data_IF_079304592559
#
_entry.id   IF_079304592559
#
_cell.length_a   1.000
_cell.length_b   1.000
_cell.length_c   1.000
_cell.angle_alpha   90.00
_cell.angle_beta   90.00
_cell.angle_gamma   90.00
#
_symmetry.space_group_name_H-M   'P 1'
#
loop_
_entity.id
_entity.type
_entity.pdbx_description
1 polymer ?
#
# COMPACT_ATOMS: atom_id res chain seq x y z
N UNK A 1 -17.81 -24.36 -58.93
CA UNK A 1 -16.83 -24.38 -59.75
C UNK A 1 -16.38 -22.80 -59.11
N UNK A 2 -15.83 -22.03 -59.79
CA UNK A 2 -14.89 -20.45 -59.84
C UNK A 2 -13.80 -20.56 -58.47
N UNK A 3 -12.24 -20.49 -59.08
CA UNK A 3 -11.03 -20.99 -58.59
C UNK A 3 -10.31 -19.48 -58.67
N UNK A 4 -9.75 -19.15 -57.91
CA UNK A 4 -8.80 -18.13 -57.68
C UNK A 4 -7.92 -18.56 -57.09
N UNK A 5 -6.87 -18.93 -57.05
CA UNK A 5 -5.08 -18.77 -57.19
C UNK A 5 -4.52 -18.62 -56.21
N UNK A 6 -3.77 -19.17 -55.28
CA UNK A 6 -2.19 -19.07 -54.79
C UNK A 6 -1.36 -19.14 -55.84
N UNK A 7 -0.26 -18.18 -55.62
CA UNK A 7 0.53 -18.15 -55.94
C UNK A 7 1.74 -18.64 -54.49
N UNK A 8 2.76 -20.11 -55.20
CA UNK A 8 3.53 -20.66 -54.40
C UNK A 8 4.88 -20.34 -55.63
N UNK A 9 5.86 -20.51 -54.48
CA UNK A 9 7.23 -20.62 -54.98
C UNK A 9 7.97 -19.53 -55.89
N UNK A 10 9.23 -18.91 -55.00
CA UNK A 10 10.67 -19.79 -55.27
C UNK A 10 11.67 -19.26 -54.48
N UNK A 11 12.44 -20.61 -54.12
CA UNK A 11 14.19 -20.14 -53.31
C UNK A 11 14.64 -20.22 -54.38
N UNK A 12 16.02 -19.09 -54.34
CA UNK A 12 17.46 -19.46 -54.30
C UNK A 12 18.38 -18.41 -53.56
N UNK A 13 19.35 -19.41 -53.22
CA UNK A 13 20.49 -19.50 -52.26
C UNK A 13 21.75 -18.87 -53.42
N UNK A 14 22.40 -17.36 -52.41
CA UNK A 14 24.33 -17.78 -52.22
C UNK A 14 24.77 -16.54 -51.32
N UNK A 15 24.99 -17.07 -50.45
CA UNK A 15 26.72 -16.51 -49.79
C UNK A 15 27.44 -15.14 -50.00
N UNK A 16 28.77 -15.54 -48.85
CA UNK A 16 29.53 -14.60 -48.66
C UNK A 16 29.23 -13.31 -47.98
N UNK A 17 29.21 -12.72 -47.21
CA UNK A 17 30.77 -12.62 -46.19
C UNK A 17 30.91 -12.78 -44.64
N UNK A 18 32.03 -13.72 -44.03
CA UNK A 18 32.25 -13.31 -42.71
C UNK A 18 33.49 -12.26 -42.39
N UNK A 19 33.29 -11.54 -41.30
CA UNK A 19 34.89 -10.97 -41.10
C UNK A 19 35.23 -12.06 -39.93
N UNK A 20 36.77 -12.33 -39.90
CA UNK A 20 37.52 -12.80 -39.16
C UNK A 20 38.73 -12.00 -38.96
N UNK A 21 38.84 -12.18 -37.47
CA UNK A 21 40.35 -11.99 -36.60
C UNK A 21 41.58 -11.55 -37.94
N UNK A 22 42.85 -10.39 -37.53
CA UNK A 22 44.14 -10.47 -37.75
C UNK A 22 44.56 -9.69 -36.71
N UNK A 23 45.97 -10.52 -35.97
CA UNK A 23 46.55 -10.47 -35.16
C UNK A 23 47.93 -9.33 -35.40
N UNK A 24 48.59 -9.09 -34.55
CA UNK A 24 49.76 -8.73 -34.53
C UNK A 24 50.98 -7.86 -35.41
N UNK A 25 51.63 -6.69 -34.94
CA UNK A 25 53.26 -6.83 -35.39
C UNK A 25 53.30 -5.43 -35.25
N UNK A 26 54.31 -5.73 -33.92
CA UNK A 26 55.29 -5.24 -33.72
C UNK A 26 56.19 -3.53 -33.06
N UNK A 27 56.72 -3.58 -31.72
CA UNK A 27 58.11 -3.48 -31.00
C UNK A 27 58.74 -2.16 -31.82
N UNK A 28 59.28 -1.02 -31.88
CA UNK A 28 60.07 -1.22 -30.40
C UNK A 28 61.06 0.43 -30.20
N UNK A 29 61.59 0.25 -28.53
CA UNK A 29 62.23 1.42 -28.79
C UNK A 29 62.30 2.73 -27.82
N UNK A 30 63.04 2.70 -26.81
CA UNK A 30 63.55 4.05 -26.28
C UNK A 30 62.84 4.74 -24.92
N UNK A 31 63.28 4.71 -23.79
CA UNK A 31 64.46 5.20 -23.05
C UNK A 31 64.93 4.61 -22.05
N UNK A 32 65.68 4.96 -21.20
CA UNK A 32 66.66 4.15 -20.58
C UNK A 32 67.29 4.96 -19.31
N UNK A 33 67.35 4.43 -17.99
CA UNK A 33 67.92 4.27 -16.88
C UNK A 33 68.66 4.92 -16.20
N UNK A 34 68.13 5.12 -14.83
CA UNK A 34 69.44 4.77 -14.21
C UNK A 34 70.25 6.17 -13.38
N UNK A 35 70.18 6.86 -12.51
CA UNK A 35 71.76 7.09 -11.57
C UNK A 35 71.26 7.03 -9.79
N UNK A 36 72.65 7.13 -9.12
CA UNK A 36 72.50 6.78 -7.58
C UNK A 36 72.83 8.50 -7.22
N UNK A 37 72.63 8.63 -6.11
CA UNK A 37 73.12 10.09 -5.04
C UNK A 37 73.39 9.08 -4.38
N UNK A 38 74.11 9.16 -2.75
CA UNK A 38 74.75 8.36 -1.55
C UNK A 38 74.57 9.54 -0.82
N UNK A 39 74.29 9.51 0.65
CA UNK A 39 74.66 10.30 1.70
C UNK A 39 74.86 9.14 2.69
N UNK A 40 76.31 10.17 3.85
CA UNK A 40 77.55 8.96 4.28
C UNK A 40 77.06 9.10 5.98
N UNK A 41 77.69 8.50 6.60
CA UNK A 41 78.12 9.05 7.82
C UNK A 41 77.42 8.83 9.43
N UNK A 42 78.03 8.02 10.25
CA UNK A 42 77.85 8.44 11.93
C UNK A 42 78.24 7.51 12.49
N UNK A 43 79.61 7.25 12.79
CA UNK A 43 80.24 6.79 13.63
C UNK A 43 80.19 6.21 15.13
N UNK A 44 79.36 5.41 15.88
CA UNK A 44 80.10 5.10 16.93
C UNK A 44 80.32 4.04 17.46
N UNK A 45 81.62 3.82 17.77
CA UNK A 45 82.19 2.60 18.83
C UNK A 45 82.28 2.47 20.38
N UNK A 46 81.79 1.37 20.91
CA UNK A 46 83.08 0.78 21.39
C UNK A 46 82.42 -0.54 22.13
N UNK A 47 83.08 -1.15 22.70
CA UNK A 47 83.20 -3.03 22.30
C UNK A 47 82.99 -3.94 23.75
N UNK A 48 82.94 -4.83 23.04
CA UNK A 48 83.42 -6.05 23.83
C UNK A 48 82.51 -6.15 24.76
N UNK A 49 81.48 -7.40 25.18
CA UNK A 49 81.92 -8.33 26.29
C UNK A 49 80.61 -9.83 26.10
N UNK A 50 81.40 -11.09 25.52
CA UNK A 50 80.78 -12.28 26.40
C UNK A 50 80.42 -13.46 25.32
N UNK A 51 81.66 -14.25 24.72
CA UNK A 51 81.14 -15.62 23.93
C UNK A 51 79.81 -16.06 25.25
N UNK A 52 78.55 -16.31 24.74
CA UNK A 52 78.03 -17.32 25.15
C UNK A 52 77.78 -18.71 24.35
N UNK A 53 78.58 -19.59 24.77
CA UNK A 53 79.02 -20.73 24.38
C UNK A 53 77.32 -21.50 23.81
N UNK A 54 77.32 -22.03 22.65
CA UNK A 54 75.85 -22.54 22.43
C UNK A 54 75.77 -24.24 22.84
N UNK A 55 74.62 -24.65 23.92
CA UNK A 55 74.39 -26.18 24.44
C UNK A 55 74.71 -27.10 23.46
N UNK A 56 75.24 -27.46 23.51
CA UNK A 56 75.79 -28.83 23.01
C UNK A 56 75.20 -30.44 24.01
N UNK A 57 75.03 -31.16 23.22
CA UNK A 57 74.29 -32.88 24.23
C UNK A 57 74.84 -33.68 24.66
N UNK A 58 74.89 -34.36 25.16
CA UNK A 58 75.87 -35.49 26.18
C UNK A 58 76.90 -36.03 25.30
N UNK A 59 76.87 -36.32 23.81
CA UNK A 59 78.04 -36.44 22.64
C UNK A 59 78.68 -35.49 21.72
N UNK A 60 78.17 -34.44 22.39
CA UNK A 60 79.15 -32.79 22.07
C UNK A 60 78.96 -32.51 20.71
N UNK A 61 77.74 -32.38 20.30
CA UNK A 61 77.05 -31.79 18.87
C UNK A 61 76.16 -30.85 19.08
N UNK A 62 76.07 -29.78 18.49
CA UNK A 62 75.72 -28.49 18.93
C UNK A 62 73.87 -29.10 18.39
N UNK A 63 72.64 -28.46 19.15
CA UNK A 63 71.19 -28.78 18.42
C UNK A 63 71.03 -27.27 18.49
N UNK A 64 70.27 -27.55 17.08
CA UNK A 64 69.45 -26.11 16.71
C UNK A 64 67.82 -26.66 17.08
N UNK A 65 66.99 -25.21 17.62
CA UNK A 65 65.75 -25.46 17.84
C UNK A 65 65.17 -24.47 17.05
N UNK A 66 64.71 -25.28 15.68
CA UNK A 66 64.12 -24.48 14.73
C UNK A 66 62.22 -23.74 15.26
N UNK A 67 62.48 -22.87 15.80
CA UNK A 67 61.18 -22.18 16.20
C UNK A 67 59.77 -21.59 14.80
N UNK A 68 58.98 -22.87 14.79
CA UNK A 68 57.94 -22.72 13.58
C UNK A 68 57.18 -21.42 14.31
N UNK A 69 57.27 -19.92 13.60
CA UNK A 69 56.69 -19.00 13.30
C UNK A 69 55.02 -19.39 12.93
N UNK A 70 54.10 -19.69 13.54
CA UNK A 70 53.01 -19.46 12.99
C UNK A 70 52.78 -18.04 12.14
N UNK A 71 53.08 -18.25 10.91
CA UNK A 71 52.25 -17.04 9.93
C UNK A 71 50.38 -17.28 9.99
N UNK A 72 50.09 -16.23 10.59
CA UNK A 72 48.57 -15.73 10.72
C UNK A 72 48.43 -15.43 8.92
N UNK A 73 47.60 -16.31 8.07
CA UNK A 73 47.53 -16.16 6.44
C UNK A 73 47.08 -14.80 6.76
N UNK A 74 47.10 -13.59 5.54
CA UNK A 74 46.46 -12.46 5.99
C UNK A 74 44.85 -12.22 5.76
N UNK A 75 44.30 -13.18 5.07
CA UNK A 75 42.44 -13.33 4.60
C UNK A 75 41.79 -13.51 6.00
N UNK A 76 42.58 -14.43 7.09
CA UNK A 76 41.74 -14.01 8.60
C UNK A 76 41.58 -13.22 9.27
N UNK A 77 42.35 -12.16 9.08
CA UNK A 77 42.08 -10.71 9.18
C UNK A 77 41.18 -9.94 8.60
N UNK A 78 41.16 -10.31 7.17
CA UNK A 78 39.96 -9.77 6.54
C UNK A 78 38.62 -10.34 6.89
N UNK A 79 38.73 -11.63 7.04
CA UNK A 79 37.39 -12.41 7.54
C UNK A 79 37.21 -11.97 8.92
N UNK A 80 37.87 -11.48 9.67
CA UNK A 80 37.53 -11.49 11.08
C UNK A 80 36.69 -10.10 11.35
N UNK A 81 37.82 -8.88 10.58
CA UNK A 81 36.93 -7.34 10.21
C UNK A 81 35.54 -7.22 9.80
N UNK A 82 35.18 -8.42 8.73
CA UNK A 82 33.86 -8.66 7.95
C UNK A 82 33.13 -9.04 9.10
N UNK A 83 33.47 -9.95 9.37
CA UNK A 83 32.46 -10.87 10.60
C UNK A 83 32.28 -9.51 11.40
N UNK A 84 33.13 -8.95 12.58
CA UNK A 84 33.07 -7.47 12.86
C UNK A 84 32.08 -6.81 12.04
N UNK A 85 31.53 -6.54 11.28
CA UNK A 85 31.47 -5.06 10.44
C UNK A 85 29.53 -5.43 10.57
N UNK A 86 29.74 -7.16 10.34
CA UNK A 86 28.37 -7.68 9.76
C UNK A 86 27.70 -8.31 11.39
N UNK A 87 28.53 -8.08 12.07
CA UNK A 87 27.65 -8.55 13.80
C UNK A 87 27.56 -6.91 14.13
N UNK A 88 28.68 -5.86 14.16
CA UNK A 88 27.56 -4.57 14.19
C UNK A 88 26.60 -4.44 13.54
N UNK A 89 26.48 -4.62 12.23
CA UNK A 89 25.30 -4.11 11.39
C UNK A 89 24.03 -4.77 12.17
N UNK A 90 24.35 -6.31 12.21
CA UNK A 90 22.92 -7.01 12.96
C UNK A 90 22.50 -6.66 14.41
N UNK A 91 23.50 -6.03 15.03
CA UNK A 91 23.23 -5.86 16.34
C UNK A 91 23.17 -4.56 16.38
N UNK A 92 23.34 -3.57 15.84
CA UNK A 92 23.44 -1.82 15.71
C UNK A 92 22.01 -1.34 15.70
N UNK A 93 21.59 -2.67 14.03
CA UNK A 93 20.55 -1.92 13.50
C UNK A 93 19.21 -1.91 13.84
N UNK A 94 18.95 -3.31 14.32
CA UNK A 94 17.99 -3.99 15.20
C UNK A 94 17.47 -2.64 16.55
N UNK A 95 18.17 -2.41 17.49
CA UNK A 95 18.05 -1.20 18.18
C UNK A 95 17.94 -0.05 17.80
N UNK A 96 18.39 0.38 16.52
CA UNK A 96 18.26 2.05 15.52
C UNK A 96 16.65 1.51 15.30
N UNK A 97 16.32 0.64 15.06
CA UNK A 97 14.94 0.63 14.41
C UNK A 97 14.37 0.47 15.84
N UNK A 98 14.15 0.08 17.05
CA UNK A 98 13.06 -0.13 18.09
C UNK A 98 13.04 1.12 18.55
N UNK A 99 14.66 2.19 17.85
CA UNK A 99 14.32 3.42 18.47
C UNK A 99 13.56 4.41 18.00
N UNK A 100 12.08 4.00 17.22
CA UNK A 100 11.24 5.00 16.54
C UNK A 100 10.53 5.70 17.69
N UNK A 101 10.31 6.93 17.93
CA UNK A 101 9.32 7.07 19.38
C UNK A 101 8.03 6.62 18.81
N UNK A 102 7.51 5.50 19.75
CA UNK A 102 5.85 5.32 20.10
C UNK A 102 5.84 6.11 19.81
N UNK A 103 4.32 7.05 18.85
CA UNK A 103 3.98 7.57 18.62
C UNK A 103 3.13 8.03 20.65
N UNK A 104 4.05 8.98 20.99
CA UNK A 104 3.49 9.36 22.61
C UNK A 104 1.39 9.27 22.33
N UNK A 105 0.86 8.52 23.11
CA UNK A 105 -0.35 8.42 22.78
C UNK A 105 -0.82 9.06 24.20
N UNK A 106 -0.34 10.67 24.55
CA UNK A 106 -0.82 11.32 25.12
C UNK A 106 -2.48 11.57 25.21
N UNK A 107 -2.63 11.05 25.92
CA UNK A 107 -4.41 10.77 26.10
C UNK A 107 -4.88 12.94 26.06
N UNK A 108 -5.34 12.79 24.45
CA UNK A 108 -5.66 14.34 24.36
C UNK A 108 -6.77 14.86 25.31
N UNK A 109 -6.56 15.57 26.25
CA UNK A 109 -7.29 16.47 27.63
C UNK A 109 -8.12 17.26 26.24
N UNK A 110 -9.66 16.64 26.35
CA UNK A 110 -10.79 17.74 26.12
C UNK A 110 -10.60 17.83 24.78
N UNK A 111 -10.52 17.11 23.60
CA UNK A 111 -10.74 17.27 22.17
C UNK A 111 -12.19 17.14 21.73
N UNK A 112 -13.19 17.66 20.88
CA UNK A 112 -14.35 17.23 20.86
C UNK A 112 -14.94 15.80 20.31
N UNK A 113 -15.58 15.21 21.18
CA UNK A 113 -16.08 13.96 20.67
C UNK A 113 -16.28 13.61 19.25
N UNK A 114 -16.98 12.67 18.63
CA UNK A 114 -17.19 12.35 17.72
C UNK A 114 -19.37 12.82 17.90
N UNK A 115 -19.59 13.37 17.19
CA UNK A 115 -21.37 13.63 17.09
C UNK A 115 -22.04 12.31 16.70
N UNK A 116 -22.83 11.78 17.86
CA UNK A 116 -23.05 10.55 17.81
C UNK A 116 -22.84 9.60 17.86
N UNK A 117 -21.46 8.90 18.27
CA UNK A 117 -21.24 7.85 19.21
C UNK A 117 -22.32 6.92 20.61
N UNK A 118 -22.42 8.28 21.23
CA UNK A 118 -23.26 7.72 22.43
C UNK A 118 -24.82 7.34 21.67
N UNK A 119 -25.31 7.92 20.66
CA UNK A 119 -26.37 7.38 19.59
C UNK A 119 -26.54 5.93 19.33
N UNK A 120 -25.41 5.49 19.13
CA UNK A 120 -25.10 4.07 18.01
C UNK A 120 -25.40 2.80 19.39
N UNK A 121 -24.87 3.60 20.63
CA UNK A 121 -24.86 2.01 21.32
C UNK A 121 -26.34 2.28 22.34
N UNK A 122 -27.29 3.53 22.39
CA UNK A 122 -28.54 3.88 22.77
C UNK A 122 -29.32 3.36 22.34
N UNK A 123 -29.62 3.02 20.63
CA UNK A 123 -30.38 2.63 19.48
C UNK A 123 -30.73 1.34 19.69
N UNK A 124 -32.28 0.84 19.72
CA UNK A 124 -32.44 -0.51 19.73
C UNK A 124 -32.55 -0.71 18.51
N UNK A 125 -32.22 0.03 17.61
CA UNK A 125 -32.55 -0.44 16.19
C UNK A 125 -31.15 -0.58 15.96
N UNK A 126 -29.55 -0.88 16.46
CA UNK A 126 -28.56 -0.88 15.82
C UNK A 126 -28.50 -1.66 15.75
N UNK A 127 -27.50 -2.09 14.66
CA UNK A 127 -26.44 -3.42 14.12
C UNK A 127 -24.97 -3.66 13.57
N UNK A 128 -24.53 -4.33 13.65
CA UNK A 128 -23.20 -4.19 13.02
C UNK A 128 -22.53 -4.98 12.16
N UNK A 129 -22.11 -4.72 10.84
CA UNK A 129 -21.76 -6.21 9.86
C UNK A 129 -20.35 -6.94 10.20
N UNK A 130 -21.13 -8.09 10.28
CA UNK A 130 -20.02 -9.08 10.64
C UNK A 130 -19.55 -10.07 9.86
N UNK A 131 -19.69 -9.58 8.40
CA UNK A 131 -19.52 -10.25 7.31
C UNK A 131 -18.02 -9.68 6.61
N UNK A 132 -17.25 -10.13 5.80
CA UNK A 132 -15.72 -8.93 5.76
C UNK A 132 -16.24 -7.90 4.65
N UNK A 133 -17.17 -8.44 4.07
CA UNK A 133 -18.49 -7.26 3.19
C UNK A 133 -19.49 -7.82 3.49
N UNK A 134 -20.57 -6.73 3.18
CA UNK A 134 -21.70 -7.12 2.88
C UNK A 134 -22.57 -5.90 1.87
N UNK A 135 -23.07 -6.86 0.67
CA UNK A 135 -23.65 -5.66 -0.26
C UNK A 135 -24.87 -5.40 0.05
N UNK A 136 -25.73 -4.11 0.03
CA UNK A 136 -27.04 -3.97 0.20
C UNK A 136 -27.65 -3.96 -1.43
N UNK A 137 -29.17 -4.69 -1.41
CA UNK A 137 -29.76 -4.48 -2.45
C UNK A 137 -31.02 -3.82 -2.65
N UNK A 138 -31.33 -3.53 -3.81
CA UNK A 138 -32.31 -2.26 -3.77
C UNK A 138 -34.01 -3.04 -3.13
N UNK A 139 -33.33 -4.44 -3.30
CA UNK A 139 -35.08 -5.16 -2.78
C UNK A 139 -34.41 -6.53 -1.93
N UNK A 140 -35.13 -7.42 -1.30
CA UNK A 140 -34.87 -8.11 0.08
C UNK A 140 -34.79 -9.28 -1.38
N UNK A 141 -34.03 -9.15 -2.10
CA UNK A 141 -33.45 -10.02 -3.02
C UNK A 141 -32.19 -10.06 -3.27
N UNK A 142 -30.99 -11.47 -3.22
CA UNK A 142 -29.93 -11.17 -3.68
C UNK A 142 -29.80 -10.87 -5.41
N UNK A 143 -30.42 -11.35 -6.13
CA UNK A 143 -30.78 -11.08 -7.97
C UNK A 143 -31.22 -9.77 -7.86
N UNK A 144 -31.56 -8.57 -7.06
CA UNK A 144 -31.66 -7.61 -7.41
C UNK A 144 -30.49 -6.87 -7.46
N UNK A 145 -30.35 -5.62 -7.66
CA UNK A 145 -29.60 -4.79 -7.86
C UNK A 145 -29.02 -4.11 -6.56
N UNK A 146 -27.68 -4.24 -6.69
CA UNK A 146 -26.57 -3.61 -5.68
C UNK A 146 -26.96 -2.38 -5.66
N UNK A 147 -26.99 -1.61 -4.75
CA UNK A 147 -27.14 -0.16 -4.19
C UNK A 147 -26.16 0.12 -3.17
N UNK A 148 -25.20 -0.79 -2.47
CA UNK A 148 -24.07 -0.20 -1.84
C UNK A 148 -23.05 -1.43 -1.05
N UNK A 149 -22.04 -1.57 -0.71
CA UNK A 149 -21.29 -2.38 -0.28
C UNK A 149 -21.32 -2.00 1.54
N UNK A 150 -21.42 -2.38 2.56
CA UNK A 150 -20.81 -2.29 3.77
C UNK A 150 -19.52 -2.97 4.55
N UNK A 151 -18.85 -2.33 5.20
CA UNK A 151 -17.32 -2.96 5.50
C UNK A 151 -17.82 -3.74 6.56
N UNK A 152 -16.69 -4.91 6.58
CA UNK A 152 -16.76 -5.76 8.38
C UNK A 152 -16.63 -4.36 9.76
N UNK A 153 -17.25 -4.86 10.58
CA UNK A 153 -17.44 -4.13 11.74
C UNK A 153 -18.05 -2.25 11.42
N UNK A 154 -18.50 -2.28 10.70
CA UNK A 154 -19.65 -0.92 10.30
C UNK A 154 -20.86 -0.95 10.62
N UNK A 155 -21.15 0.30 11.46
CA UNK A 155 -22.73 0.20 12.24
C UNK A 155 -23.70 0.63 11.07
N UNK A 156 -24.94 -0.06 11.23
CA UNK A 156 -25.77 0.35 10.58
C UNK A 156 -27.07 0.64 10.87
N UNK A 157 -28.21 1.46 11.20
CA UNK A 157 -29.56 1.27 11.76
C UNK A 157 -30.21 0.66 10.89
N UNK A 158 -31.36 -0.57 11.29
CA UNK A 158 -31.85 -1.27 11.01
C UNK A 158 -33.32 -0.75 10.63
N UNK A 159 -33.83 -0.19 9.80
CA UNK A 159 -35.07 0.34 9.77
C UNK A 159 -36.38 -1.03 9.48
N UNK A 160 -36.36 -2.32 8.98
CA UNK A 160 -37.12 -2.86 8.70
C UNK A 160 -36.86 -4.34 8.92
N UNK A 161 -36.80 -5.37 9.65
CA UNK A 161 -36.64 -6.41 10.08
C UNK A 161 -37.62 -7.90 9.90
N UNK A 162 -38.55 -7.14 9.17
CA UNK A 162 -39.64 -8.20 8.50
C UNK A 162 -39.38 -9.51 7.56
N UNK A 163 -38.24 -8.97 7.08
CA UNK A 163 -37.69 -10.21 5.72
C UNK A 163 -37.34 -11.18 7.01
N UNK A 164 -37.65 -12.41 6.35
CA UNK A 164 -36.36 -13.70 7.36
C UNK A 164 -35.22 -14.06 7.06
N UNK A 165 -34.81 -13.25 5.90
CA UNK A 165 -33.60 -13.51 5.29
C UNK A 165 -32.52 -11.66 4.90
N UNK A 166 -33.48 -10.76 4.82
CA UNK A 166 -32.95 -9.57 4.65
C UNK A 166 -33.30 -8.92 5.73
N UNK A 167 -33.06 -7.99 5.85
CA UNK A 167 -33.06 -6.35 6.70
C UNK A 167 -32.91 -5.08 5.78
N UNK A 168 -34.03 -4.15 6.29
CA UNK A 168 -33.60 -3.10 5.37
C UNK A 168 -33.14 -2.04 6.30
N UNK A 169 -31.45 -1.55 6.03
CA UNK A 169 -31.36 -0.78 6.79
C UNK A 169 -30.62 0.10 6.04
N UNK A 170 -29.95 1.56 6.55
CA UNK A 170 -29.20 2.76 6.41
C UNK A 170 -27.63 2.79 7.11
N UNK A 171 -27.08 2.90 6.00
CA UNK A 171 -25.97 3.12 6.47
C UNK A 171 -25.58 4.32 7.05
N UNK A 172 -24.59 4.90 8.08
CA UNK A 172 -24.25 6.14 8.42
C UNK A 172 -23.88 7.34 7.23
N UNK A 173 -23.20 7.07 5.99
CA UNK A 173 -23.42 7.86 5.26
C UNK A 173 -25.08 8.40 4.03
N UNK A 174 -26.58 8.16 5.55
CA UNK A 174 -27.38 7.52 4.18
C UNK A 174 -28.13 6.80 3.37
N UNK A 175 -27.50 5.66 2.73
CA UNK A 175 -27.32 4.60 2.19
C UNK A 175 -28.50 3.97 2.77
N UNK A 176 -29.63 3.68 1.89
CA UNK A 176 -30.62 2.86 2.26
C UNK A 176 -30.61 2.00 1.68
N UNK A 177 -30.87 -0.04 2.07
CA UNK A 177 -31.00 -0.62 1.11
C UNK A 177 -30.99 -2.27 1.80
N UNK A 178 -31.52 -3.33 1.87
CA UNK A 178 -31.62 -4.76 1.96
C UNK A 178 -30.01 -5.19 2.09
N UNK A 179 -30.20 -5.58 3.31
CA UNK A 179 -28.97 -6.62 3.42
C UNK A 179 -29.67 -7.78 4.20
N UNK A 180 -28.65 -9.32 3.72
CA UNK A 180 -28.78 -10.16 4.38
C UNK A 180 -28.99 -10.14 5.95
N UNK A 181 -29.75 -10.69 6.88
CA UNK A 181 -29.59 -11.28 7.76
C UNK A 181 -28.37 -11.92 8.62
N UNK A 182 -28.02 -12.68 7.95
CA UNK A 182 -26.44 -13.49 8.19
C UNK A 182 -25.27 -12.81 8.20
N UNK A 183 -25.05 -11.28 7.92
CA UNK A 183 -24.45 -10.22 7.58
C UNK A 183 -24.40 -9.53 8.86
N UNK A 184 -25.34 -9.38 9.37
CA UNK A 184 -25.03 -8.67 10.94
C UNK A 184 -25.22 -9.23 12.38
N UNK A 185 -24.84 -8.64 13.35
CA UNK A 185 -25.12 -8.78 14.46
C UNK A 185 -26.06 -7.82 15.14
N UNK A 186 -26.22 -8.05 15.80
CA UNK A 186 -26.92 -7.07 17.02
C UNK A 186 -26.62 -6.47 18.28
N UNK A 187 -25.63 -7.75 18.63
CA UNK A 187 -23.93 -7.12 19.63
C UNK A 187 -23.10 -5.93 18.92
N UNK A 188 -23.38 -4.63 19.42
CA UNK A 188 -23.14 -3.37 18.99
C UNK A 188 -21.64 -2.67 20.17
N UNK A 189 -21.95 -3.52 21.14
CA UNK A 189 -21.03 -3.47 22.62
C UNK A 189 -19.59 -3.32 22.00
N UNK A 190 -19.31 -4.06 20.47
CA UNK A 190 -18.05 -3.43 19.78
C UNK A 190 -17.85 -2.20 19.36
N UNK A 191 -18.99 -1.28 19.65
CA UNK A 191 -18.85 0.27 18.62
C UNK A 191 -18.37 1.26 19.98
N UNK A 192 -18.61 0.98 21.23
CA UNK A 192 -17.96 1.54 22.21
C UNK A 192 -16.82 1.60 22.81
N UNK A 193 -15.88 3.08 22.04
CA UNK A 193 -14.52 3.20 22.72
C UNK A 193 -14.10 3.17 24.25
N UNK A 194 -15.38 2.89 25.26
CA UNK A 194 -15.20 2.79 26.41
C UNK A 194 -14.20 1.28 26.81
N UNK A 195 -13.10 1.71 27.80
CA UNK A 195 -12.17 0.52 27.95
C UNK A 195 -10.90 0.23 27.23
N UNK A 196 -11.04 1.01 25.84
CA UNK A 196 -10.21 0.60 24.59
C UNK A 196 -8.54 1.48 24.95
N UNK A 197 -7.74 0.93 24.46
CA UNK A 197 -6.43 1.79 24.38
C UNK A 197 -6.24 2.50 23.56
N UNK A 198 -7.06 2.07 21.64
CA UNK A 198 -6.90 2.57 20.38
C UNK A 198 -8.00 2.77 19.43
N UNK A 199 -8.51 3.41 18.68
CA UNK A 199 -9.15 3.14 17.64
C UNK A 199 -8.40 2.50 16.41
N UNK A 200 -8.62 1.90 15.81
CA UNK A 200 -7.27 0.63 14.85
C UNK A 200 -8.27 1.02 13.22
N UNK A 201 -7.73 1.77 12.66
CA UNK A 201 -7.94 1.50 11.14
C UNK A 201 -7.56 0.89 10.05
N UNK A 202 -7.79 0.10 9.16
CA UNK A 202 -7.38 -1.12 8.05
C UNK A 202 -6.79 0.03 6.84
N UNK A 203 -5.78 0.04 6.42
CA UNK A 203 -4.82 1.16 5.82
C UNK A 203 -4.09 0.23 4.53
N UNK A 204 -4.32 -1.21 4.91
CA UNK A 204 -4.03 -2.71 2.94
C UNK A 204 -4.93 -2.70 2.82
N UNK A 205 -5.21 -3.43 1.92
CA UNK A 205 -6.44 -3.87 1.16
C UNK A 205 -6.89 -4.99 2.17
N UNK A 206 -6.54 -5.74 2.85
CA UNK A 206 -6.85 -6.90 3.66
C UNK A 206 -5.81 -6.72 4.67
N UNK A 207 -6.36 -6.95 6.11
CA UNK A 207 -5.65 -7.42 7.30
C UNK A 207 -6.20 -8.37 8.02
N UNK A 208 -5.51 -9.43 7.85
CA UNK A 208 -5.81 -10.83 8.58
C UNK A 208 -5.99 -10.72 9.97
N UNK A 209 -7.18 -11.25 10.29
CA UNK A 209 -7.49 -11.31 12.02
C UNK A 209 -6.96 -12.66 12.59
N UNK A 210 -6.59 -12.88 13.91
CA UNK A 210 -6.20 -14.16 13.65
C UNK A 210 -6.95 -14.53 15.60
N UNK A 211 -7.30 -15.90 15.58
CA UNK A 211 -7.63 -16.25 16.70
C UNK A 211 -6.94 -16.34 17.76
N UNK A 212 -5.50 -16.50 18.13
CA UNK A 212 -4.74 -16.16 19.16
C UNK A 212 -3.50 -14.96 18.51
N UNK A 213 -2.59 -14.62 19.19
CA UNK A 213 -1.12 -14.15 19.52
C UNK A 213 -0.12 -14.60 18.56
N UNK A 214 -0.21 -15.84 18.99
CA UNK A 214 0.30 -17.15 18.17
C UNK A 214 0.11 -18.62 17.63
N UNK A 215 0.58 -18.47 16.86
CA UNK A 215 -0.13 -20.13 16.18
C UNK A 215 -1.88 -19.92 16.13
N UNK A 216 -2.60 -18.79 16.19
CA UNK A 216 -3.74 -18.66 15.98
C UNK A 216 -4.39 -18.70 14.46
N UNK A 217 -5.33 -19.18 14.39
CA UNK A 217 -6.37 -19.46 12.73
C UNK A 217 -6.71 -17.85 12.31
N UNK A 218 -6.90 -17.85 11.05
CA UNK A 218 -7.56 -16.93 10.64
C UNK A 218 -8.96 -17.20 10.96
N UNK A 219 -9.15 -16.21 11.45
CA UNK A 219 -11.02 -15.70 11.86
C UNK A 219 -11.80 -14.94 10.42
N UNK A 220 -10.58 -13.79 10.30
CA UNK A 220 -11.43 -13.50 9.00
C UNK A 220 -10.37 -12.35 8.26
N UNK A 221 -10.68 -12.06 7.31
CA UNK A 221 -9.82 -10.53 6.28
C UNK A 221 -10.69 -9.60 6.67
N UNK A 222 -10.13 -8.62 7.30
CA UNK A 222 -10.74 -7.31 6.97
C UNK A 222 -10.45 -6.34 5.84
N UNK A 223 -11.11 -5.84 5.41
CA UNK A 223 -11.01 -5.01 4.10
C UNK A 223 -10.63 -3.96 4.36
N UNK A 224 -9.53 -3.35 3.87
CA UNK A 224 -9.13 -1.74 4.12
C UNK A 224 -10.33 -0.72 4.25
N UNK A 225 -10.49 0.35 5.19
CA UNK A 225 -11.53 1.02 5.69
C UNK A 225 -12.26 0.08 7.16
N UNK A 226 -11.70 -1.12 7.35
CA UNK A 226 -12.50 -1.42 8.52
C UNK A 226 -11.93 -1.00 9.68
N UNK A 227 -13.04 -0.48 10.74
CA UNK A 227 -12.60 0.28 12.06
C UNK A 227 -12.27 -0.89 12.85
N UNK A 228 -11.54 -1.09 13.86
CA UNK A 228 -11.25 -1.85 15.05
C UNK A 228 -11.57 -0.80 16.29
N UNK A 229 -11.52 -1.65 17.41
CA UNK A 229 -11.27 -1.44 18.75
C UNK A 229 -10.53 -2.28 19.78
N UNK A 230 -9.39 -1.60 19.81
CA UNK A 230 -8.16 -2.56 20.57
C UNK A 230 -7.94 -2.28 22.00
N UNK A 231 -8.31 -3.22 22.96
CA UNK A 231 -8.15 -3.24 24.26
C UNK A 231 -7.12 -4.12 25.05
N UNK A 232 -5.89 -4.09 23.94
CA UNK A 232 -4.66 -4.74 24.37
C UNK A 232 -3.53 -4.49 23.99
N UNK A 233 -2.28 -3.87 24.09
CA UNK A 233 -1.40 -4.06 22.65
C UNK A 233 0.00 -4.48 23.86
N UNK A 234 1.08 -5.29 22.82
CA UNK A 234 2.62 -5.39 23.37
C UNK A 234 3.28 -5.60 22.27
N UNK A 235 3.75 -3.69 22.39
CA UNK A 235 4.57 -4.14 20.77
C UNK A 235 3.79 -3.63 19.64
N UNK A 236 3.86 -4.21 18.35
CA UNK A 236 3.46 -4.09 17.44
C UNK A 236 2.06 -5.32 17.56
N UNK A 237 1.60 -5.89 18.10
CA UNK A 237 0.93 -6.97 18.21
C UNK A 237 -0.45 -6.26 19.21
N UNK A 238 -1.88 -6.50 18.59
CA UNK A 238 -3.05 -5.68 19.54
C UNK A 238 -3.95 -6.60 18.93
N UNK A 239 -4.85 -6.82 20.35
CA UNK A 239 -6.24 -7.60 20.56
C UNK A 239 -7.38 -6.41 20.31
N UNK A 240 -7.97 -6.95 19.61
CA UNK A 240 -9.20 -5.75 18.34
C UNK A 240 -10.18 -6.75 18.92
N UNK A 241 -11.56 -5.95 19.33
CA UNK A 241 -13.17 -6.21 19.44
C UNK A 241 -13.32 -6.87 18.18
N UNK A 242 -14.23 -7.59 18.15
CA UNK A 242 -14.81 -8.46 16.78
C UNK A 242 -16.31 -8.82 17.04
N UNK A 243 -17.28 -8.89 16.55
CA UNK A 243 -18.53 -8.91 16.55
C UNK A 243 -18.49 -10.03 17.35
N UNK A 244 -19.74 -10.08 17.62
CA UNK A 244 -20.54 -11.36 18.63
C UNK A 244 -19.31 -11.49 20.29
N UNK A 245 -19.14 -10.52 20.50
CA UNK A 245 -17.80 -10.51 21.46
C UNK A 245 -16.39 -11.07 21.75
N UNK A 246 -16.45 -11.41 20.31
CA UNK A 246 -15.47 -12.64 20.09
C UNK A 246 -13.94 -11.28 20.25
N UNK A 247 -12.80 -11.57 20.30
CA UNK A 247 -11.63 -11.04 20.36
C UNK A 247 -10.44 -11.81 18.88
N UNK A 248 -10.34 -10.26 18.67
CA UNK A 248 -8.79 -10.91 17.16
C UNK A 248 -7.83 -10.60 17.69
N UNK A 249 -6.71 -10.76 16.61
CA UNK A 249 -5.07 -10.47 17.07
C UNK A 249 -4.54 -10.13 15.57
N UNK A 250 -4.59 -8.80 15.73
CA UNK A 250 -3.86 -8.03 14.58
C UNK A 250 -2.35 -7.53 15.00
N UNK A 251 -1.25 -7.48 13.32
CA UNK A 251 -0.21 -7.00 14.10
C UNK A 251 -0.53 -5.41 13.63
N UNK A 252 0.50 -4.25 14.23
CA UNK A 252 0.27 -2.82 13.96
C UNK A 252 0.76 -2.19 12.57
N UNK A 253 1.40 -3.09 11.18
CA UNK A 253 1.45 -2.95 10.26
C UNK A 253 0.57 -2.51 9.67
N UNK A 254 0.45 -1.72 8.69
CA UNK A 254 -0.38 -1.60 7.51
C UNK A 254 -2.14 -0.75 8.44
N UNK A 255 -2.05 -0.63 9.17
CA UNK A 255 -2.97 -0.22 10.72
C UNK A 255 -2.72 1.28 11.09
N UNK A 256 -3.84 2.05 10.91
CA UNK A 256 -3.60 3.50 11.34
C UNK A 256 -3.95 3.31 13.26
N UNK A 257 -3.45 3.94 13.66
CA UNK A 257 -3.93 3.65 15.52
C UNK A 257 -3.95 5.45 15.61
N UNK A 258 -5.44 5.12 16.40
CA UNK A 258 -5.78 6.79 17.06
C UNK A 258 -5.75 6.35 18.24
N UNK A 259 -6.58 7.62 19.15
CA UNK A 259 -7.44 7.15 20.22
C UNK A 259 -8.39 6.77 20.21
N UNK A 260 -8.83 6.24 21.15
CA UNK A 260 -9.99 5.92 21.10
C UNK A 260 -11.07 6.73 20.34
N UNK A 261 -11.46 8.06 20.73
CA UNK A 261 -12.35 8.94 20.14
C UNK A 261 -11.70 9.70 18.95
N UNK A 262 -10.65 9.09 18.47
CA UNK A 262 -9.66 10.30 17.53
C UNK A 262 -10.49 10.08 16.49
N UNK A 263 -10.35 10.96 15.61
CA UNK A 263 -10.80 11.17 14.48
C UNK A 263 -9.42 11.23 13.37
N UNK A 264 -9.99 10.74 11.92
CA UNK A 264 -8.91 11.16 10.74
C UNK A 264 -9.23 12.67 10.36
N UNK A 265 -8.44 13.17 10.39
CA UNK A 265 -8.90 14.42 9.57
C UNK A 265 -7.36 14.59 8.66
N UNK A 266 -8.24 15.56 7.67
CA UNK A 266 -7.37 16.10 6.89
C UNK A 266 -5.78 16.82 6.90
N UNK A 267 -4.93 16.16 6.42
CA UNK A 267 -3.71 16.98 6.61
C UNK A 267 -3.30 17.83 5.10
N UNK A 268 -2.26 18.74 5.70
CA UNK A 268 -2.04 18.99 4.15
C UNK A 268 -1.68 18.81 2.92
N UNK A 269 -1.49 17.29 2.80
CA UNK A 269 -0.51 16.36 1.92
C UNK A 269 -1.94 15.36 1.40
N UNK A 270 -3.46 16.09 1.72
CA UNK A 270 -4.45 15.07 1.53
C UNK A 270 -4.69 14.66 0.06
N UNK A 271 -4.60 15.62 -1.00
CA UNK A 271 -4.86 15.68 -2.42
C UNK A 271 -3.74 14.18 -2.84
N UNK A 272 -2.53 14.35 -2.58
CA UNK A 272 -1.12 13.13 -2.55
C UNK A 272 -1.95 11.94 -1.92
N UNK A 273 -1.98 12.07 -0.78
CA UNK A 273 -2.47 10.71 0.06
C UNK A 273 -4.18 9.87 -0.54
N UNK A 274 -4.80 10.88 -0.71
CA UNK A 274 -6.14 10.51 -1.74
C UNK A 274 -5.96 9.75 -2.70
N UNK A 275 -4.99 10.06 -3.33
CA UNK A 275 -4.90 9.61 -4.64
C UNK A 275 -3.76 8.19 -4.34
N UNK A 276 -3.07 8.21 -3.55
CA UNK A 276 -2.08 7.21 -3.32
C UNK A 276 -2.84 6.16 -2.80
N UNK A 277 -4.28 6.19 -1.96
CA UNK A 277 -5.19 5.09 -1.89
C UNK A 277 -6.08 4.41 -2.70
N UNK A 278 -6.55 5.79 -3.61
CA UNK A 278 -7.11 5.56 -4.50
C UNK A 278 -6.31 4.06 -5.49
N UNK A 279 -5.33 4.53 -5.79
CA UNK A 279 -4.51 3.40 -7.02
C UNK A 279 -4.18 2.35 -5.96
N UNK A 280 -4.72 2.29 -4.82
CA UNK A 280 -4.69 0.89 -4.08
C UNK A 280 -5.82 -0.19 -4.31
N UNK A 281 -6.74 0.42 -5.01
CA UNK A 281 -7.90 0.29 -6.14
C UNK A 281 -7.70 -0.37 -7.85
N UNK A 282 -6.76 0.61 -8.23
CA UNK A 282 -6.29 -0.19 -9.99
C UNK A 282 -6.20 -1.58 -9.65
N UNK A 283 -6.46 -1.97 -11.11
CA UNK A 283 -6.59 -3.28 -11.60
C UNK A 283 -8.19 -4.03 -10.77
N UNK A 284 -8.56 -3.47 -9.81
CA UNK A 284 -9.47 -4.52 -9.10
C UNK A 284 -10.76 -4.75 -9.99
N UNK A 285 -11.41 -5.72 -9.15
CA UNK A 285 -12.83 -6.34 -10.51
C UNK A 285 -13.86 -4.97 -9.87
N UNK A 286 -14.40 -4.53 -11.19
CA UNK A 286 -15.41 -3.65 -11.20
C UNK A 286 -16.92 -4.67 -10.64
N UNK A 287 -17.10 -4.09 -9.87
CA UNK A 287 -18.57 -4.82 -9.03
C UNK A 287 -19.56 -3.42 -8.13
N UNK A 288 -20.90 -3.26 -8.92
CA UNK A 288 -21.50 -1.93 -8.67
C UNK A 288 -22.00 -2.17 -7.54
N UNK A 289 -21.25 -0.90 -6.66
CA UNK A 289 -21.80 -0.34 -4.42
C UNK A 289 -20.65 -1.12 -4.45
N UNK A 290 -19.32 -1.71 -4.65
CA UNK A 290 -18.43 -2.13 -4.10
C UNK A 290 -17.30 -1.23 -3.46
N UNK A 291 -17.11 -1.55 -2.32
CA UNK A 291 -16.08 -0.95 -1.07
C UNK A 291 -14.91 -1.29 -0.91
N UNK A 292 -14.53 -2.46 -1.65
CA UNK A 292 -13.54 -3.30 -1.34
C UNK A 292 -12.43 -3.67 -2.44
N UNK A 293 -11.12 -4.35 -2.17
CA UNK A 293 -10.20 -4.26 -3.83
C UNK A 293 -10.82 -5.83 -4.25
N UNK A 294 -11.43 -6.57 -3.52
CA UNK A 294 -11.81 -7.63 -4.27
C UNK A 294 -13.26 -7.28 -5.13
N UNK A 295 -13.81 -6.33 -5.53
CA UNK A 295 -14.81 -5.77 -5.64
C UNK A 295 -14.81 -4.12 -5.35
N UNK A 296 -14.83 -3.12 -6.37
CA UNK A 296 -14.36 -1.88 -5.94
C UNK A 296 -15.74 -1.41 -6.64
N UNK A 297 -16.50 0.01 -6.91
CA UNK A 297 -17.08 1.07 -7.68
C UNK A 297 -16.25 2.41 -7.28
N UNK A 298 -16.68 3.35 -8.69
CA UNK A 298 -16.12 4.74 -8.46
C UNK A 298 -16.55 5.01 -7.25
N UNK A 299 -17.60 5.25 -7.15
CA UNK A 299 -18.27 5.85 -5.70
C UNK A 299 -17.75 5.03 -4.60
N UNK A 300 -17.16 3.56 -4.58
CA UNK A 300 -16.81 2.75 -2.95
C UNK A 300 -15.25 3.23 -2.63
N UNK A 301 -14.62 3.41 -4.03
CA UNK A 301 -13.08 3.41 -3.98
C UNK A 301 -13.20 5.47 -3.53
N UNK A 302 -13.70 6.45 -3.86
CA UNK A 302 -14.12 7.76 -3.33
C UNK A 302 -14.80 7.18 -2.17
N UNK A 303 -15.64 6.74 -1.24
CA UNK A 303 -15.79 6.55 -0.11
C UNK A 303 -14.60 5.64 0.60
N UNK A 304 -14.26 4.76 0.27
CA UNK A 304 -12.77 4.42 1.40
C UNK A 304 -11.54 5.86 1.37
N UNK A 305 -11.24 6.23 -0.03
CA UNK A 305 -9.90 6.81 -0.04
C UNK A 305 -10.29 8.35 0.91
N UNK A 306 -11.58 8.99 0.86
CA UNK A 306 -12.65 9.90 1.39
C UNK A 306 -12.08 9.35 2.95
N UNK A 307 -12.57 8.15 3.36
CA UNK A 307 -12.49 7.82 4.94
C UNK A 307 -11.20 7.64 5.65
N UNK A 308 -10.24 7.35 4.56
CA UNK A 308 -9.38 6.79 5.05
C UNK A 308 -8.09 8.23 5.13
N UNK A 309 -8.51 9.50 4.75
CA UNK A 309 -7.75 10.71 4.82
C UNK A 309 -8.51 11.94 5.50
N UNK A 310 -9.99 11.31 5.98
CA UNK A 310 -10.50 12.53 6.34
C UNK A 310 -11.80 13.07 6.41
N UNK A 311 -11.98 12.71 5.22
CA UNK A 311 -13.21 13.04 4.35
C UNK A 311 -14.64 12.25 4.52
N UNK A 312 -15.65 12.61 4.11
CA UNK A 312 -16.61 11.60 4.41
C UNK A 312 -17.52 11.87 2.88
N UNK A 313 -17.31 11.17 2.12
CA UNK A 313 -17.53 10.90 0.87
C UNK A 313 -18.86 10.13 0.99
N UNK A 314 -20.62 10.50 0.38
CA UNK A 314 -21.10 9.43 0.17
C UNK A 314 -21.40 8.92 -0.67
N UNK A 315 -21.54 7.18 -0.92
CA UNK A 315 -21.66 6.35 -1.88
C UNK A 315 -22.71 6.41 -2.74
N UNK A 316 -24.08 7.24 -2.20
CA UNK A 316 -24.74 7.20 -3.44
C UNK A 316 -24.03 8.22 -4.22
N UNK A 317 -24.32 8.47 -5.71
CA UNK A 317 -23.45 9.33 -6.55
C UNK A 317 -24.02 10.46 -6.95
N UNK A 318 -25.62 10.75 -6.65
CA UNK A 318 -25.92 12.14 -6.95
C UNK A 318 -26.01 12.85 -5.84
N UNK A 319 -25.35 12.62 -3.99
CA UNK A 319 -25.41 12.85 -3.29
C UNK A 319 -23.58 13.57 -3.64
N UNK A 320 -23.15 12.69 -3.90
CA UNK A 320 -21.41 12.63 -4.28
C UNK A 320 -20.68 13.70 -5.60
N UNK A 321 -22.00 13.88 -6.58
CA UNK A 321 -21.92 14.81 -7.49
C UNK A 321 -22.28 16.38 -7.00
N UNK A 322 -22.79 16.29 -5.85
CA UNK A 322 -23.18 17.56 -5.06
C UNK A 322 -22.42 18.11 -3.88
N UNK A 323 -20.92 17.05 -3.57
CA UNK A 323 -19.99 17.20 -2.72
C UNK A 323 -18.31 18.01 -3.22
N UNK A 324 -18.23 19.20 -2.75
CA UNK A 324 -16.94 19.77 -3.35
C UNK A 324 -17.31 20.77 -4.28
N UNK A 325 -16.10 21.68 -4.60
CA UNK A 325 -16.33 22.88 -5.38
C UNK A 325 -16.95 22.30 -7.10
N UNK A 326 -17.57 23.03 -7.43
CA UNK A 326 -18.08 22.73 -8.86
C UNK A 326 -16.77 23.33 -9.55
N UNK A 327 -16.07 22.75 -11.06
CA UNK A 327 -15.03 22.72 -11.60
C UNK A 327 -15.89 23.26 -12.93
N UNK A 328 -15.28 24.53 -13.49
CA UNK A 328 -15.72 24.55 -14.88
C UNK A 328 -14.54 23.98 -15.62
N UNK A 329 -15.32 23.21 -16.52
CA UNK A 329 -13.40 23.00 -17.45
C UNK A 329 -13.42 23.82 -18.30
N UNK A 330 -12.61 24.50 -19.11
CA UNK A 330 -12.01 24.97 -20.19
C UNK A 330 -12.54 24.14 -21.76
N UNK A 331 -12.93 24.70 -22.49
CA UNK A 331 -13.27 24.30 -23.77
C UNK A 331 -12.02 23.79 -24.61
N UNK A 332 -11.80 22.82 -25.28
CA UNK A 332 -11.16 22.33 -26.69
C UNK A 332 -11.31 23.21 -27.86
N UNK A 333 -10.24 22.47 -28.77
CA UNK A 333 -10.39 23.47 -30.30
C UNK A 333 -11.91 23.40 -30.93
N UNK A 334 -12.30 21.83 -30.73
CA UNK A 334 -13.81 21.39 -30.86
C UNK A 334 -14.74 21.44 -30.56
N UNK A 335 -14.84 22.82 -29.16
CA UNK A 335 -15.57 23.34 -28.12
C UNK A 335 -16.23 21.94 -27.34
N UNK A 336 -15.82 21.08 -26.79
CA UNK A 336 -15.97 20.19 -26.03
C UNK A 336 -15.28 19.96 -24.88
N UNK A 337 -15.44 19.83 -23.72
CA UNK A 337 -15.51 20.05 -22.10
C UNK A 337 -13.28 19.18 -22.26
N UNK A 338 -12.40 20.10 -21.96
CA UNK A 338 -10.93 19.58 -22.19
C UNK A 338 -10.86 19.11 -20.48
N UNK A 339 -10.77 17.90 -20.70
CA UNK A 339 -10.69 16.66 -19.46
C UNK A 339 -9.11 17.44 -18.72
N UNK A 340 -8.16 18.21 -19.79
CA UNK A 340 -6.39 18.15 -19.27
C UNK A 340 -6.96 19.73 -17.95
N UNK A 341 -8.04 20.26 -18.40
CA UNK A 341 -8.25 21.45 -17.36
C UNK A 341 -8.95 20.97 -16.23
N UNK A 342 -8.43 19.71 -15.74
CA UNK A 342 -9.12 19.29 -14.22
C UNK A 342 -7.62 18.95 -13.09
N UNK A 343 -7.68 19.43 -12.38
CA UNK A 343 -6.74 19.12 -11.23
C UNK A 343 -6.34 17.59 -10.87
N UNK A 344 -5.54 17.60 -10.21
CA UNK A 344 -5.45 15.90 -9.96
C UNK A 344 -6.69 16.03 -8.55
N UNK A 345 -6.83 14.96 -7.83
CA UNK A 345 -7.81 14.64 -7.12
C UNK A 345 -9.69 15.35 -7.60
N UNK A 346 -9.77 15.83 -8.84
CA UNK A 346 -10.40 16.05 -9.27
C UNK A 346 -11.84 14.88 -9.74
N UNK A 347 -12.94 15.21 -9.68
CA UNK A 347 -13.82 13.95 -9.66
C UNK A 347 -14.74 14.70 -10.93
N UNK A 348 -14.71 13.63 -12.32
CA UNK A 348 -15.47 13.83 -13.32
C UNK A 348 -17.29 12.85 -13.23
N UNK A 349 -17.95 13.66 -13.56
CA UNK A 349 -19.22 12.90 -13.47
C UNK A 349 -19.51 12.55 -14.77
N UNK A 350 -19.52 11.45 -15.54
CA UNK A 350 -20.19 11.12 -17.35
C UNK A 350 -21.50 10.43 -17.44
N UNK A 351 -22.17 10.94 -17.89
CA UNK A 351 -24.06 10.59 -17.64
C UNK A 351 -23.92 9.61 -19.08
N UNK A 352 -24.71 8.81 -18.82
CA UNK A 352 -24.95 7.59 -20.30
C UNK A 352 -25.09 7.92 -21.28
N UNK A 353 -24.62 7.33 -21.89
CA UNK A 353 -24.87 7.49 -23.76
C UNK A 353 -26.66 7.52 -24.13
N UNK A 354 -27.06 8.69 -24.69
CA UNK A 354 -28.33 9.09 -24.96
C UNK A 354 -29.06 9.04 -23.69
N UNK A 355 -28.77 9.25 -22.22
CA UNK A 355 -29.18 9.69 -21.17
C UNK A 355 -28.70 10.70 -20.59
N UNK A 356 -28.62 11.65 -20.53
CA UNK A 356 -27.91 13.15 -19.76
C UNK A 356 -28.30 13.29 -18.71
N UNK A 357 -29.47 12.51 -18.11
CA UNK A 357 -29.71 12.51 -16.60
C UNK A 357 -29.38 11.43 -15.66
N UNK A 358 -28.57 10.50 -16.28
CA UNK A 358 -28.18 9.22 -15.64
C UNK A 358 -26.73 8.98 -15.59
N UNK A 359 -25.98 9.31 -14.44
CA UNK A 359 -24.96 8.77 -13.97
C UNK A 359 -24.20 7.69 -14.71
N UNK A 360 -23.64 7.53 -15.59
CA UNK A 360 -22.72 6.31 -16.19
C UNK A 360 -21.85 5.66 -14.94
N UNK A 361 -20.70 6.72 -15.01
CA UNK A 361 -19.66 6.11 -14.41
C UNK A 361 -18.85 7.64 -13.76
N UNK A 362 -18.02 7.80 -12.96
CA UNK A 362 -16.93 8.34 -12.10
C UNK A 362 -15.58 8.09 -12.73
N UNK A 363 -15.03 9.30 -13.12
CA UNK A 363 -13.49 9.20 -13.04
C UNK A 363 -12.83 10.45 -12.23
N UNK A 364 -11.90 10.28 -12.22
CA UNK A 364 -10.96 10.55 -11.20
C UNK A 364 -9.60 10.78 -11.84
N UNK A 365 -9.27 12.31 -11.88
CA UNK A 365 -7.67 12.59 -12.09
C UNK A 365 -6.98 12.52 -11.28
N UNK A 366 -5.86 11.41 -11.18
CA UNK A 366 -4.99 10.70 -10.78
C UNK A 366 -3.31 11.42 -11.03
N UNK A 367 -3.18 11.62 -12.04
CA UNK A 367 -2.23 12.44 -12.36
C UNK A 367 -2.45 13.24 -13.74
N UNK A 368 -1.72 14.18 -14.21
CA UNK A 368 -1.16 14.95 -14.78
C UNK A 368 -1.73 14.69 -16.46
N UNK A 369 -1.99 13.53 -17.06
CA UNK A 369 -2.54 12.96 -18.20
C UNK A 369 -3.02 11.57 -17.72
N UNK A 370 -3.52 11.04 -16.33
CA UNK A 370 -4.05 9.96 -16.16
C UNK A 370 -5.72 10.14 -15.62
N UNK A 371 -6.75 9.36 -15.52
CA UNK A 371 -8.12 9.14 -15.38
C UNK A 371 -8.11 7.78 -14.67
N UNK A 372 -8.49 7.65 -13.50
CA UNK A 372 -9.00 6.40 -13.08
C UNK A 372 -10.45 6.10 -13.18
N UNK A 373 -11.14 4.90 -14.01
CA UNK A 373 -12.19 5.22 -14.24
C UNK A 373 -12.55 3.56 -14.25
N UNK A 374 -13.93 3.56 -14.20
CA UNK A 374 -14.18 2.03 -14.71
C UNK A 374 -15.35 1.85 -15.92
N UNK A 375 -14.65 1.95 -17.04
CA UNK A 375 -15.51 1.86 -18.26
C UNK A 375 -16.19 0.63 -18.73
N UNK A 376 -17.83 0.81 -18.76
CA UNK A 376 -18.64 0.04 -19.31
C UNK A 376 -18.06 -1.61 -20.06
N UNK A 377 -16.91 -1.56 -21.09
CA UNK A 377 -16.68 -2.38 -21.70
C UNK A 377 -15.83 -3.30 -20.93
N UNK A 378 -15.18 -2.86 -19.54
CA UNK A 378 -14.24 -3.32 -18.58
C UNK A 378 -14.77 -3.77 -17.67
N UNK A 379 -13.88 -5.06 -17.03
CA UNK A 379 -14.34 -5.57 -15.61
C UNK A 379 -13.59 -5.23 -14.63
N UNK A 380 -12.60 -4.12 -15.32
CA UNK A 380 -12.20 -3.34 -13.41
C UNK A 380 -11.96 -2.17 -13.84
N UNK A 381 -11.00 -1.39 -12.75
CA UNK A 381 -11.27 -0.05 -12.08
C UNK A 381 -9.96 0.04 -12.98
N UNK A 382 -9.50 1.06 -13.88
CA UNK A 382 -7.83 1.15 -14.52
C UNK A 382 -8.00 2.73 -14.69
N UNK A 383 -6.10 3.10 -14.63
CA UNK A 383 -5.89 4.02 -15.42
C UNK A 383 -6.01 4.13 -16.74
N UNK A 384 -6.65 5.09 -17.52
CA UNK A 384 -6.47 5.54 -18.83
C UNK A 384 -6.19 6.89 -19.16
N UNK A 385 -5.16 6.82 -20.20
CA UNK A 385 -4.62 8.45 -20.76
C UNK A 385 -5.66 9.03 -21.09
N UNK A 386 -5.54 10.84 -20.74
CA UNK A 386 -6.35 11.70 -21.44
C UNK A 386 -6.21 11.74 -22.77
N UNK A 387 -5.15 11.48 -23.35
CA UNK A 387 -5.24 11.32 -24.93
C UNK A 387 -5.96 10.05 -25.78
N UNK A 388 -6.32 9.00 -25.34
CA UNK A 388 -6.91 8.23 -25.68
C UNK A 388 -8.10 8.26 -26.18
N UNK A 389 -8.75 7.58 -27.41
CA UNK A 389 -9.79 7.46 -27.89
C UNK A 389 -11.23 7.81 -26.98
N UNK A 390 -10.83 6.81 -25.77
CA UNK A 390 -12.11 6.53 -24.79
C UNK A 390 -12.04 7.86 -24.02
N UNK A 391 -10.90 8.72 -23.28
CA UNK A 391 -11.26 9.75 -22.47
C UNK A 391 -11.91 10.60 -23.46
N UNK A 392 -11.57 10.82 -24.82
CA UNK A 392 -11.68 11.85 -25.65
C UNK A 392 -13.93 11.97 -25.90
N UNK A 393 -13.97 10.45 -25.77
CA UNK A 393 -15.09 10.23 -26.36
C UNK A 393 -16.08 10.66 -24.93
N UNK A 394 -16.02 10.18 -23.72
CA UNK A 394 -16.18 10.42 -22.59
C UNK A 394 -16.36 12.08 -22.33
N UNK A 395 -15.68 12.86 -22.88
CA UNK A 395 -15.40 14.88 -22.59
C UNK A 395 -16.36 14.80 -22.52
N UNK A 396 -17.46 14.51 -24.41
CA UNK A 396 -18.74 15.17 -24.60
C UNK A 396 -20.07 14.52 -23.69
N UNK A 397 -19.61 13.41 -22.76
CA UNK A 397 -20.35 12.99 -21.67
C UNK A 397 -20.56 13.77 -20.54
N UNK A 398 -19.43 14.76 -20.46
CA UNK A 398 -19.01 15.02 -18.99
C UNK A 398 -20.80 15.91 -18.35
N UNK A 399 -20.55 15.53 -17.21
CA UNK A 399 -21.75 15.92 -16.71
C UNK A 399 -21.82 17.33 -15.37
N UNK A 400 -20.76 16.82 -14.68
CA UNK A 400 -20.16 17.49 -13.77
C UNK A 400 -18.71 17.53 -13.41
N UNK A 401 -17.73 18.40 -12.92
CA UNK A 401 -16.62 18.12 -12.14
C UNK A 401 -16.72 18.91 -10.67
N UNK A 402 -16.08 18.14 -9.60
CA UNK A 402 -16.28 18.34 -8.64
C UNK A 402 -14.64 18.33 -8.16
N UNK A 403 -14.32 19.09 -7.02
CA UNK A 403 -13.13 19.33 -6.61
C UNK A 403 -13.09 19.23 -5.19
N UNK A 404 -12.61 18.90 -4.64
CA UNK A 404 -12.10 18.53 -3.41
C UNK A 404 -11.74 19.36 -2.76
N UNK A 405 -12.08 19.99 -1.76
CA UNK A 405 -11.71 21.16 -0.72
C UNK A 405 -11.33 20.14 0.54
N UNK A 406 -10.35 20.44 0.80
CA UNK A 406 -9.50 20.18 2.25
C UNK A 406 -10.16 21.23 2.70
N UNK A 407 -10.59 21.02 4.36
CA UNK A 407 -11.09 21.92 4.73
C UNK A 407 -9.73 22.76 5.62
#
# INVERSE_FOLDING_TARGET
MDEIKRPENEILSDKIIKPGSLEEGRSDKDVEQSAKIAIDRGLGQMPDLQDHESPKDLKGNPVYLDKVKRRIPPWLIAFVVFATLMAGLFLVVPQLVSRQPTPDITQPSDGTMIPGWEDHLADKDSAVVSASSAPLFAKPDGNSARVAEALFNEHVTVLDANSRDFMNVRLDDGVTGFIKRSYLTADTSLLSPEGCLARVVVRIPFKRVMSHASQGSLVIEAPMGSTFFADYRNGDLLRVRLPNGESGWINASGVLLLAPTGVITPGDDFHQLFIVTLMAFHDSPFVPGGVTARGISPEGALFVAGQLNGMNFARDRRVLMRQGLEVDLSLDAEGLPALASMAEGDIVFIHKKGDDTAIQTIGIRVDDDQLLIALANRSTFRVIDLASSEAVELASRVMAVRRLLAP
#
